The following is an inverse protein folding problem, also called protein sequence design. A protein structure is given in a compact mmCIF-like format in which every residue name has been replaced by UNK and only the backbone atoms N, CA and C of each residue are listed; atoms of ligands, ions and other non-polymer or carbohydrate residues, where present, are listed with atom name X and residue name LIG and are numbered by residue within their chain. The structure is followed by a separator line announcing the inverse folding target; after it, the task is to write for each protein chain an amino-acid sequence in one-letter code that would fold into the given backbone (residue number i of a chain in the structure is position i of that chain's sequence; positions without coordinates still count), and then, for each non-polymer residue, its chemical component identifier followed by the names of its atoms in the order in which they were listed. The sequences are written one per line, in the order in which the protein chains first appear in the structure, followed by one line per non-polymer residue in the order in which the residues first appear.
data_IF_783614495541
#
_entry.id   IF_783614495541
#
_cell.length_a   1.000
_cell.length_b   1.000
_cell.length_c   1.000
_cell.angle_alpha   90.00
_cell.angle_beta   90.00
_cell.angle_gamma   90.00
#
_symmetry.space_group_name_H-M   'P 1'
#
loop_
_entity.id
_entity.type
_entity.pdbx_description
1 polymer ?
#
# COMPACT_ATOMS: atom_id res chain seq x y z
N UNK A 1 25.94 14.72 14.22
CA UNK A 1 25.16 16.29 14.69
C UNK A 1 25.14 15.46 16.10
N UNK A 2 25.50 15.77 16.84
CA UNK A 2 25.66 15.84 18.28
C UNK A 2 24.10 15.75 18.96
N UNK A 3 23.77 14.55 19.78
CA UNK A 3 22.49 14.31 20.33
C UNK A 3 22.62 15.48 21.25
N UNK A 4 23.37 15.92 22.03
CA UNK A 4 23.49 16.66 22.93
C UNK A 4 22.85 18.31 22.33
N UNK A 5 23.15 18.93 21.31
CA UNK A 5 22.35 19.58 20.47
C UNK A 5 21.52 19.96 20.14
N UNK A 6 20.90 18.69 19.95
CA UNK A 6 19.28 17.94 19.23
C UNK A 6 18.83 17.99 20.09
N UNK A 7 18.87 17.71 21.33
CA UNK A 7 18.31 17.29 22.81
C UNK A 7 18.45 17.43 24.14
N UNK A 8 19.71 18.14 24.14
CA UNK A 8 20.29 18.71 25.42
C UNK A 8 18.83 19.61 25.95
N UNK A 9 17.90 20.38 25.91
CA UNK A 9 16.97 21.31 26.34
C UNK A 9 15.96 20.31 26.50
N UNK A 10 15.81 19.27 26.28
CA UNK A 10 14.88 18.28 26.43
C UNK A 10 14.35 17.85 27.96
N UNK A 11 14.01 18.34 29.30
CA UNK A 11 13.83 17.33 30.20
C UNK A 11 13.90 16.41 30.39
N UNK A 12 13.14 15.63 29.46
CA UNK A 12 12.70 14.42 29.21
C UNK A 12 13.99 13.16 29.04
N UNK A 13 14.42 13.73 27.87
CA UNK A 13 16.03 13.08 27.58
C UNK A 13 16.89 13.30 28.92
N UNK A 14 17.23 14.59 29.44
CA UNK A 14 18.03 14.34 29.98
C UNK A 14 17.41 13.44 31.72
N UNK A 15 16.33 13.83 31.81
CA UNK A 15 16.17 12.67 33.19
C UNK A 15 16.44 11.51 32.74
N UNK A 16 16.07 10.57 31.07
CA UNK A 16 16.19 9.56 31.07
C UNK A 16 17.48 8.95 31.02
N UNK A 17 18.56 9.88 30.24
CA UNK A 17 20.10 10.19 30.40
C UNK A 17 20.57 9.78 31.86
N UNK A 18 20.34 10.51 32.64
CA UNK A 18 20.78 10.42 33.94
C UNK A 18 20.12 9.43 34.86
N UNK A 19 19.30 8.47 34.40
CA UNK A 19 18.79 7.25 34.87
C UNK A 19 20.05 5.91 34.76
N UNK A 20 19.59 4.86 35.05
CA UNK A 20 20.67 3.41 35.28
C UNK A 20 20.41 2.87 34.04
N UNK A 21 20.00 3.29 32.62
CA UNK A 21 20.08 3.35 31.46
C UNK A 21 20.38 4.21 29.87
N UNK A 22 20.92 4.89 30.82
CA UNK A 22 21.80 6.25 30.11
C UNK A 22 22.38 5.96 29.05
N UNK A 23 23.17 5.24 28.76
CA UNK A 23 24.27 5.32 27.04
C UNK A 23 23.15 4.01 26.56
N UNK A 24 22.13 3.45 27.12
CA UNK A 24 21.23 2.81 25.65
C UNK A 24 20.48 3.84 25.56
N UNK A 25 20.04 5.04 26.21
CA UNK A 25 18.76 5.89 25.93
C UNK A 25 19.46 6.97 24.30
N UNK A 26 20.83 7.40 25.01
CA UNK A 26 21.75 8.29 24.25
C UNK A 26 21.78 7.75 22.28
N UNK A 27 21.59 6.06 22.46
CA UNK A 27 21.83 5.18 21.51
C UNK A 27 20.53 5.30 20.93
N UNK A 28 19.76 5.09 21.22
CA UNK A 28 18.17 5.16 21.26
C UNK A 28 18.06 6.30 20.46
N UNK A 29 17.85 7.97 21.34
CA UNK A 29 18.05 8.78 20.45
C UNK A 29 18.92 9.22 19.83
N UNK A 30 20.00 9.14 19.59
CA UNK A 30 21.13 8.79 18.46
C UNK A 30 20.37 8.27 16.88
N UNK A 31 20.03 6.98 17.59
CA UNK A 31 18.81 6.94 16.23
C UNK A 31 17.81 7.25 15.36
N UNK A 32 17.69 7.57 16.54
CA UNK A 32 15.75 8.85 16.00
C UNK A 32 15.94 9.88 15.37
N UNK A 33 17.40 10.31 15.51
CA UNK A 33 17.94 11.54 15.17
C UNK A 33 18.56 11.21 13.62
N UNK A 34 19.01 10.14 12.93
CA UNK A 34 19.61 9.69 11.90
C UNK A 34 18.71 9.10 11.00
N UNK A 35 17.40 8.29 11.56
CA UNK A 35 16.11 8.21 10.82
C UNK A 35 15.25 9.82 10.61
N UNK A 36 15.70 10.82 10.94
CA UNK A 36 15.82 12.47 10.90
C UNK A 36 14.05 12.49 11.76
N UNK A 37 13.82 12.19 12.71
CA UNK A 37 12.74 12.53 13.72
C UNK A 37 13.03 13.66 13.83
N UNK A 38 11.30 14.16 13.64
CA UNK A 38 11.05 15.40 14.46
C UNK A 38 11.31 15.61 15.41
N UNK A 39 11.65 16.78 16.69
CA UNK A 39 11.60 17.36 18.14
C UNK A 39 10.87 16.77 18.73
N UNK A 40 9.73 17.10 18.38
CA UNK A 40 7.95 16.19 18.83
C UNK A 40 8.11 14.78 18.56
N UNK A 41 8.04 14.26 17.75
CA UNK A 41 8.70 12.82 17.32
C UNK A 41 9.51 12.21 18.09
N UNK A 42 10.60 12.58 18.31
CA UNK A 42 11.87 12.12 19.06
C UNK A 42 11.43 12.14 20.90
N UNK A 43 10.89 13.38 20.99
CA UNK A 43 10.20 13.55 22.17
C UNK A 43 9.11 11.97 22.80
N UNK A 44 8.37 11.87 21.97
CA UNK A 44 7.47 11.03 21.91
C UNK A 44 7.88 9.67 22.09
N UNK A 45 8.48 9.18 20.92
CA UNK A 45 9.55 8.01 21.00
C UNK A 45 10.33 7.83 22.63
N UNK A 46 10.83 8.77 22.95
CA UNK A 46 11.71 8.72 24.12
C UNK A 46 10.99 8.84 25.38
N UNK A 47 9.38 9.26 25.23
CA UNK A 47 8.48 9.33 26.35
C UNK A 47 7.66 7.84 26.44
N UNK A 48 7.29 7.40 25.32
CA UNK A 48 7.38 6.47 24.84
C UNK A 48 7.91 4.97 25.41
N UNK A 49 9.88 5.06 25.72
CA UNK A 49 10.49 4.24 26.16
C UNK A 49 10.51 4.83 27.58
N UNK A 50 10.60 5.77 28.17
CA UNK A 50 10.42 6.07 29.84
C UNK A 50 9.25 5.57 30.64
N UNK A 51 8.45 6.00 29.94
CA UNK A 51 6.88 5.37 30.28
C UNK A 51 6.90 3.39 30.70
N UNK A 52 7.75 2.87 29.51
CA UNK A 52 8.28 1.27 29.69
C UNK A 52 9.03 0.95 30.87
N UNK A 53 10.54 2.17 31.09
CA UNK A 53 11.09 1.65 31.63
C UNK A 53 10.44 1.76 33.38
N UNK A 54 9.94 3.34 33.36
CA UNK A 54 9.54 3.06 34.60
C UNK A 54 8.20 2.37 34.85
N UNK A 55 7.54 1.89 34.16
CA UNK A 55 6.99 0.29 34.19
C UNK A 55 7.30 -0.93 34.65
N UNK A 56 8.13 -1.19 33.76
CA UNK A 56 9.44 -2.51 34.54
C UNK A 56 9.78 -2.44 36.16
N UNK A 57 10.25 -1.07 36.20
CA UNK A 57 10.92 -0.66 37.66
C UNK A 57 9.91 -1.27 38.59
N UNK A 58 8.40 -0.18 38.60
CA UNK A 58 7.57 -0.69 39.71
C UNK A 58 7.08 -2.18 39.51
N UNK A 59 7.85 -3.31 38.46
CA UNK A 59 7.43 -4.91 37.99
C UNK A 59 8.22 -5.01 38.76
N UNK A 60 9.66 -4.90 39.00
CA UNK A 60 10.63 -5.67 39.01
C UNK A 60 11.22 -6.28 38.07
N UNK A 61 11.13 -5.76 36.41
CA UNK A 61 11.71 -6.84 35.40
C UNK A 61 13.23 -5.95 35.44
N UNK A 62 13.84 -6.96 34.57
CA UNK A 62 15.12 -6.14 34.36
C UNK A 62 15.48 -6.07 32.99
N UNK A 63 15.89 -4.89 32.28
CA UNK A 63 15.93 -4.84 31.06
C UNK A 63 16.67 -6.27 30.19
N UNK A 64 17.14 -7.17 30.83
CA UNK A 64 17.37 -8.89 30.03
C UNK A 64 16.23 -9.67 30.12
N UNK A 65 14.94 -8.94 30.37
CA UNK A 65 13.65 -9.99 30.38
C UNK A 65 12.80 -9.07 29.31
N UNK A 66 13.19 -7.78 28.94
CA UNK A 66 12.59 -7.45 27.62
C UNK A 66 12.35 -7.89 26.62
N UNK A 67 11.26 -8.51 25.91
CA UNK A 67 11.03 -9.23 24.67
C UNK A 67 9.79 -8.41 24.30
N UNK A 68 9.38 -8.99 22.83
CA UNK A 68 8.33 -8.28 22.25
C UNK A 68 6.52 -8.78 23.24
N UNK A 69 7.20 -10.23 24.23
CA UNK A 69 5.70 -9.73 25.15
C UNK A 69 4.82 -8.90 25.83
N UNK A 70 6.24 -8.56 26.41
CA UNK A 70 6.37 -7.77 27.78
C UNK A 70 6.34 -6.32 27.11
N UNK A 71 6.73 -6.23 26.07
CA UNK A 71 5.63 -4.70 25.17
C UNK A 71 4.57 -4.79 24.97
N UNK A 72 4.14 -5.85 24.59
CA UNK A 72 2.66 -5.66 24.15
C UNK A 72 1.68 -6.25 25.80
N UNK A 73 2.51 -6.67 26.46
CA UNK A 73 1.82 -6.29 28.29
C UNK A 73 1.69 -4.81 28.76
N UNK A 74 2.88 -4.21 28.65
CA UNK A 74 3.11 -2.33 28.67
C UNK A 74 2.03 -1.91 27.68
N UNK A 75 1.76 -1.99 26.47
CA UNK A 75 1.39 -1.40 25.59
C UNK A 75 -0.48 -1.80 26.10
N UNK A 76 -0.69 -2.82 26.39
CA UNK A 76 -2.10 -3.26 27.38
C UNK A 76 -2.79 -2.68 28.57
N UNK A 77 -1.65 -2.13 29.45
CA UNK A 77 -1.22 -1.54 30.41
C UNK A 77 -1.47 -0.25 30.22
N UNK A 78 -0.59 0.01 29.16
CA UNK A 78 -0.44 1.78 28.55
C UNK A 78 -2.28 2.32 28.19
N UNK A 79 -2.80 1.14 27.42
CA UNK A 79 -4.10 1.59 26.62
C UNK A 79 -5.48 1.53 27.69
N UNK A 80 -5.52 1.08 28.99
CA UNK A 80 -6.08 1.16 30.01
C UNK A 80 -6.34 2.40 30.63
N UNK A 81 -5.14 3.09 30.62
CA UNK A 81 -4.97 4.59 30.95
C UNK A 81 -4.64 5.33 30.02
N UNK A 82 -4.53 5.54 28.75
CA UNK A 82 -4.09 6.61 27.34
C UNK A 82 -4.60 5.94 26.07
N UNK A 83 -5.07 6.58 25.69
CA UNK A 83 -4.89 6.42 24.19
C UNK A 83 -3.12 5.66 23.20
N UNK A 84 -3.48 4.45 23.38
CA UNK A 84 -2.18 3.92 22.08
C UNK A 84 -2.34 4.42 20.85
N UNK A 85 -1.48 4.95 20.57
CA UNK A 85 -1.11 6.22 19.25
C UNK A 85 -0.55 4.88 18.38
N UNK A 86 -0.49 5.40 17.28
CA UNK A 86 -0.02 4.37 15.82
C UNK A 86 1.18 4.59 15.69
N UNK A 87 1.85 5.56 16.28
CA UNK A 87 3.40 5.24 16.62
C UNK A 87 4.58 4.26 17.64
N UNK A 88 3.31 4.38 18.51
CA UNK A 88 3.96 3.89 19.64
C UNK A 88 4.82 2.08 19.86
N UNK A 89 3.96 1.39 19.03
CA UNK A 89 4.37 0.19 18.76
C UNK A 89 5.82 0.01 17.91
N UNK A 90 6.02 1.28 17.24
CA UNK A 90 7.19 1.29 16.35
C UNK A 90 8.32 2.11 16.85
N UNK A 91 8.10 2.74 17.90
CA UNK A 91 9.05 3.38 18.99
C UNK A 91 9.46 2.13 20.02
N UNK A 92 8.83 1.25 20.38
CA UNK A 92 9.27 0.32 21.18
C UNK A 92 10.06 -0.55 20.42
N UNK A 93 9.52 -0.83 19.15
CA UNK A 93 10.24 -2.12 18.74
C UNK A 93 11.48 -1.33 17.86
N UNK A 94 12.20 -0.03 17.78
CA UNK A 94 13.56 0.37 17.91
C UNK A 94 13.91 0.60 19.41
N UNK A 95 13.34 0.71 19.96
CA UNK A 95 13.69 -0.03 21.55
C UNK A 95 14.49 -1.12 21.54
N UNK A 96 13.45 -1.81 21.32
CA UNK A 96 14.20 -3.45 21.18
C UNK A 96 15.20 -3.60 20.72
N UNK A 97 15.31 -3.04 18.89
CA UNK A 97 16.11 -3.46 17.97
C UNK A 97 17.85 -2.92 18.43
N UNK A 98 17.71 -1.70 19.49
CA UNK A 98 19.00 -0.76 19.89
C UNK A 98 19.44 -1.76 21.29
N UNK A 99 18.26 -2.79 22.22
CA UNK A 99 18.78 -3.13 23.12
C UNK A 99 20.08 -4.92 22.63
N UNK A 100 18.86 -5.15 21.53
CA UNK A 100 20.00 -6.18 20.94
C UNK A 100 20.66 -6.36 20.46
N UNK A 101 21.63 -5.18 19.83
CA UNK A 101 22.55 -4.63 18.87
C UNK A 101 23.75 -4.18 19.73
N UNK A 102 23.42 -3.75 20.94
CA UNK A 102 23.97 -3.91 22.39
C UNK A 102 24.35 -5.07 22.92
N UNK A 103 23.53 -6.05 22.34
CA UNK A 103 23.56 -7.16 23.31
C UNK A 103 22.82 -7.18 24.86
N UNK A 104 22.49 -6.34 25.32
CA UNK A 104 21.42 -6.46 26.47
C UNK A 104 20.52 -7.38 26.38
N UNK A 105 19.62 -7.68 25.47
CA UNK A 105 18.25 -8.26 25.72
C UNK A 105 18.87 -9.62 24.13
N UNK A 106 18.19 -11.01 24.81
CA UNK A 106 18.64 -12.05 23.30
C UNK A 106 18.13 -12.05 22.28
N UNK A 107 18.35 -11.90 20.99
CA UNK A 107 17.68 -12.55 20.13
C UNK A 107 16.51 -12.27 19.54
N UNK A 108 15.80 -12.29 18.75
CA UNK A 108 14.49 -12.38 18.70
C UNK A 108 14.68 -13.93 18.53
N UNK A 109 13.61 -14.30 19.45
CA UNK A 109 13.26 -15.96 19.44
C UNK A 109 11.85 -15.91 18.85
N UNK A 110 11.88 -15.86 17.47
CA UNK A 110 10.61 -16.09 16.97
C UNK A 110 9.82 -17.47 17.42
N UNK A 111 9.14 -17.31 17.80
CA UNK A 111 8.31 -18.45 18.58
C UNK A 111 8.46 -19.57 17.05
N UNK A 112 8.78 -21.11 17.19
CA UNK A 112 8.61 -21.99 16.77
C UNK A 112 7.12 -22.09 16.15
N UNK A 113 7.28 -21.79 14.68
CA UNK A 113 5.95 -21.85 13.66
C UNK A 113 5.31 -22.77 14.02
N UNK A 114 4.14 -22.01 14.20
CA UNK A 114 3.02 -23.29 14.39
C UNK A 114 2.90 -24.01 12.92
N UNK A 115 2.13 -25.06 12.98
CA UNK A 115 1.88 -25.99 11.88
C UNK A 115 1.33 -25.39 10.66
N UNK A 116 -0.15 -24.26 10.99
CA UNK A 116 -0.25 -23.32 9.69
C UNK A 116 0.65 -22.57 8.97
N UNK A 117 1.36 -21.90 10.40
CA UNK A 117 2.45 -21.12 9.88
C UNK A 117 3.91 -21.61 8.89
N UNK A 118 3.74 -23.07 9.41
CA UNK A 118 5.02 -23.27 8.39
C UNK A 118 4.44 -23.73 6.94
N UNK A 119 2.91 -24.16 7.09
CA UNK A 119 2.06 -24.10 5.65
C UNK A 119 2.33 -23.03 5.16
N UNK A 120 2.26 -22.15 5.56
CA UNK A 120 2.20 -20.61 4.99
C UNK A 120 3.33 -20.56 3.97
N UNK A 121 4.70 -20.76 5.01
CA UNK A 121 6.04 -19.90 4.67
C UNK A 121 6.19 -21.33 3.29
N UNK A 122 6.16 -21.95 3.21
CA UNK A 122 6.42 -23.14 2.43
C UNK A 122 5.26 -22.81 1.08
N UNK A 123 4.02 -22.45 1.40
CA UNK A 123 3.13 -21.84 0.15
C UNK A 123 3.52 -20.76 -0.38
N UNK A 124 4.08 -19.62 0.13
CA UNK A 124 5.12 -18.21 0.20
C UNK A 124 5.97 -18.93 -0.92
N UNK A 125 7.02 -20.07 -0.55
CA UNK A 125 8.02 -20.15 -1.22
C UNK A 125 7.60 -21.43 -2.56
N UNK A 126 6.72 -21.60 -2.55
CA UNK A 126 5.73 -22.39 -3.44
C UNK A 126 5.51 -21.26 -4.39
N UNK A 127 4.83 -20.46 -4.30
CA UNK A 127 4.43 -19.31 -5.20
C UNK A 127 5.23 -18.53 -5.61
N UNK A 128 6.35 -18.39 -4.77
CA UNK A 128 7.66 -17.37 -5.63
C UNK A 128 8.48 -18.13 -6.51
N UNK A 129 9.26 -19.68 -5.61
CA UNK A 129 10.06 -20.04 -6.52
C UNK A 129 9.76 -20.83 -7.67
N UNK A 130 8.50 -22.13 -7.12
CA UNK A 130 8.22 -22.81 -8.23
C UNK A 130 6.95 -22.23 -9.32
N UNK A 131 5.95 -20.88 -8.97
CA UNK A 131 5.38 -20.53 -9.66
C UNK A 131 5.40 -19.22 -10.37
N UNK A 132 6.90 -18.71 -9.61
CA UNK A 132 7.43 -17.33 -10.42
C UNK A 132 6.98 -15.66 -10.48
N UNK A 133 6.00 -16.24 -9.16
CA UNK A 133 4.58 -14.53 -8.47
C UNK A 133 5.83 -13.76 -8.21
N UNK A 134 4.91 -12.72 -8.68
CA UNK A 134 5.47 -11.48 -7.69
C UNK A 134 4.99 -11.16 -5.85
N UNK A 135 5.95 -11.05 -5.50
CA UNK A 135 5.66 -10.69 -4.15
C UNK A 135 4.27 -10.24 -4.03
N UNK A 136 3.70 -9.05 -4.54
CA UNK A 136 2.34 -8.53 -4.50
C UNK A 136 1.43 -9.16 -4.55
N UNK A 137 1.41 -10.26 -6.22
CA UNK A 137 0.49 -11.45 -5.90
C UNK A 137 0.49 -12.45 -4.78
N UNK A 138 1.40 -13.01 -3.90
CA UNK A 138 1.56 -13.48 -3.25
C UNK A 138 1.07 -13.37 -2.19
N UNK A 139 0.72 -12.27 -1.77
CA UNK A 139 -0.06 -11.13 -0.31
C UNK A 139 -1.48 -11.33 -0.51
N UNK A 140 -2.17 -11.30 -1.99
CA UNK A 140 -3.48 -11.81 -1.97
C UNK A 140 -3.91 -12.80 -1.49
N UNK A 141 -3.12 -13.82 -1.37
CA UNK A 141 -3.52 -15.21 -1.20
C UNK A 141 -3.51 -15.42 0.05
N UNK A 142 -2.75 -15.28 1.01
CA UNK A 142 -2.41 -15.81 2.42
C UNK A 142 -3.62 -15.37 3.63
N UNK A 143 -4.29 -13.73 3.12
CA UNK A 143 -5.61 -13.86 4.03
C UNK A 143 -6.78 -14.47 3.65
N UNK A 144 -7.30 -15.00 2.32
CA UNK A 144 -8.04 -15.78 1.80
C UNK A 144 -7.87 -17.23 2.68
N UNK A 145 -6.00 -17.63 2.06
CA UNK A 145 -6.15 -19.09 2.69
C UNK A 145 -5.91 -19.10 4.13
N UNK A 146 -5.86 -18.23 4.99
CA UNK A 146 -5.82 -18.09 6.24
C UNK A 146 -7.27 -18.11 6.94
N UNK A 147 -8.52 -17.49 6.03
CA UNK A 147 -9.46 -17.48 6.84
C UNK A 147 -10.05 -18.92 6.22
N UNK A 148 -9.85 -19.52 4.93
CA UNK A 148 -10.15 -20.85 4.93
C UNK A 148 -9.60 -22.06 5.77
N UNK A 149 -8.72 -22.03 5.98
CA UNK A 149 -8.06 -23.05 7.20
C UNK A 149 -8.28 -22.83 8.37
N UNK A 150 -8.81 -21.42 8.90
CA UNK A 150 -9.48 -21.23 10.16
C UNK A 150 -11.10 -22.05 10.14
N UNK A 151 -11.45 -21.71 9.01
CA UNK A 151 -12.63 -22.23 8.77
C UNK A 151 -13.18 -23.76 8.68
N UNK A 152 -12.25 -24.51 8.16
CA UNK A 152 -12.17 -25.73 7.27
C UNK A 152 -11.61 -26.62 8.13
N UNK A 153 -10.44 -26.10 8.69
CA UNK A 153 -9.71 -27.11 9.95
C UNK A 153 -9.74 -26.52 10.87
N UNK A 154 -10.89 -25.95 11.13
CA UNK A 154 -10.68 -25.54 12.63
C UNK A 154 -10.77 -27.57 13.56
N UNK A 155 -9.99 -27.24 15.00
CA UNK A 155 -9.43 -27.99 15.80
C UNK A 155 -8.46 -29.26 15.64
N UNK A 156 -7.61 -28.84 14.59
CA UNK A 156 -6.55 -29.87 13.66
C UNK A 156 -6.92 -30.92 12.75
N UNK A 157 -8.01 -30.64 12.34
CA UNK A 157 -8.21 -31.80 11.29
C UNK A 157 -7.15 -31.71 9.87
N UNK A 158 -5.96 -32.88 10.19
CA UNK A 158 -5.47 -32.56 8.64
C UNK A 158 -5.39 -32.39 7.63
N UNK A 159 -4.51 -31.30 6.61
CA UNK A 159 -4.88 -31.37 5.43
C UNK A 159 -5.58 -32.55 4.18
N UNK A 160 -5.06 -33.56 4.58
CA UNK A 160 -5.40 -34.46 3.71
C UNK A 160 -6.72 -34.53 3.92
N UNK A 161 -7.50 -34.46 5.12
CA UNK A 161 -9.07 -34.50 5.28
C UNK A 161 -9.76 -33.63 5.08
N UNK A 162 -9.52 -32.39 3.93
CA UNK A 162 -10.09 -31.53 3.41
C UNK A 162 -11.02 -32.50 2.16
N UNK A 163 -12.37 -32.41 2.53
CA UNK A 163 -13.06 -32.74 1.34
C UNK A 163 -13.03 -32.02 0.36
N UNK A 164 -13.72 -32.43 -0.64
CA UNK A 164 -14.79 -31.44 -2.14
C UNK A 164 -16.08 -31.25 -1.27
N UNK A 165 -16.81 -31.75 -0.37
CA UNK A 165 -17.83 -30.97 -0.07
C UNK A 165 -17.78 -30.09 0.88
N UNK A 166 -16.45 -29.46 1.83
CA UNK A 166 -15.96 -28.71 2.89
C UNK A 166 -15.46 -27.47 1.96
N UNK A 167 -14.41 -27.81 0.75
CA UNK A 167 -14.57 -27.20 -0.25
C UNK A 167 -15.80 -25.66 -0.91
N UNK A 168 -16.65 -26.92 -1.47
CA UNK A 168 -17.93 -26.17 -1.95
C UNK A 168 -18.61 -25.66 -0.90
N UNK A 169 -19.12 -26.04 0.55
CA UNK A 169 -19.30 -25.61 1.47
C UNK A 169 -19.24 -24.40 1.85
N UNK A 170 -17.85 -24.03 2.10
CA UNK A 170 -17.04 -22.80 2.49
C UNK A 170 -17.35 -21.73 1.19
N UNK A 171 -16.92 -22.08 -0.40
CA UNK A 171 -17.29 -21.11 -1.08
C UNK A 171 -18.82 -20.88 -1.21
N UNK A 172 -19.83 -21.38 -0.81
CA UNK A 172 -21.28 -21.26 -1.18
C UNK A 172 -21.61 -20.07 0.13
N UNK A 173 -20.69 -20.11 1.69
CA UNK A 173 -21.11 -19.46 2.80
C UNK A 173 -20.54 -18.55 2.28
N UNK A 174 -19.43 -18.06 1.63
CA UNK A 174 -19.29 -17.05 1.34
C UNK A 174 -19.21 -16.24 -0.02
N UNK A 175 -20.17 -16.91 -0.83
CA UNK A 175 -20.62 -16.81 -2.23
C UNK A 175 -21.09 -14.67 -2.31
N UNK A 176 -21.87 -14.70 -1.08
CA UNK A 176 -22.68 -13.52 -0.96
C UNK A 176 -22.08 -12.44 -0.10
N UNK A 177 -20.69 -13.01 0.82
CA UNK A 177 -20.13 -12.16 1.28
C UNK A 177 -19.38 -10.57 0.47
N UNK A 178 -18.70 -10.73 -0.60
CA UNK A 178 -18.05 -10.15 -1.86
C UNK A 178 -18.77 -10.00 -2.80
N UNK A 179 -18.18 -8.45 -3.14
CA UNK A 179 -18.61 -8.72 -4.68
C UNK A 179 -18.10 -9.86 -5.60
N UNK A 180 -18.89 -9.76 -6.99
CA UNK A 180 -18.04 -10.63 -8.04
C UNK A 180 -17.15 -10.66 -8.17
N UNK A 181 -16.08 -9.84 -8.10
CA UNK A 181 -14.67 -9.45 -8.28
C UNK A 181 -13.32 -10.11 -7.50
N UNK A 182 -14.34 -9.81 -6.06
CA UNK A 182 -13.42 -10.48 -5.06
C UNK A 182 -13.83 -11.87 -4.54
N UNK A 183 -15.00 -12.49 -4.93
CA UNK A 183 -15.43 -13.44 -4.70
C UNK A 183 -14.38 -14.56 -5.47
N UNK A 184 -14.54 -13.93 -7.43
CA UNK A 184 -13.33 -14.73 -8.28
C UNK A 184 -11.87 -14.76 -7.83
N UNK A 185 -11.46 -13.57 -6.63
CA UNK A 185 -10.11 -13.99 -6.63
C UNK A 185 -9.95 -14.43 -5.25
N UNK A 186 -10.53 -14.81 -4.18
CA UNK A 186 -11.15 -15.71 -3.48
C UNK A 186 -10.91 -16.96 -4.10
N UNK A 187 -12.16 -17.89 -5.22
CA UNK A 187 -11.60 -18.62 -5.82
C UNK A 187 -10.51 -18.89 -6.62
N UNK A 188 -9.89 -17.89 -7.20
CA UNK A 188 -8.28 -17.57 -8.04
C UNK A 188 -7.42 -18.36 -6.62
N UNK A 189 -7.08 -17.50 -5.43
CA UNK A 189 -6.69 -18.14 -5.01
C UNK A 189 -6.98 -19.85 -3.66
N UNK A 190 -7.71 -19.75 -3.88
CA UNK A 190 -8.14 -21.49 -3.32
C UNK A 190 -7.93 -22.36 -4.30
N UNK A 191 -7.82 -21.95 -5.53
CA UNK A 191 -7.58 -22.68 -6.53
C UNK A 191 -5.66 -23.55 -6.32
N UNK A 192 -5.01 -22.07 -6.12
CA UNK A 192 -4.06 -22.28 -5.76
C UNK A 192 -3.04 -22.29 -4.82
N UNK A 193 -3.75 -22.66 -4.07
CA UNK A 193 -3.92 -23.74 -2.65
C UNK A 193 -4.20 -24.99 -2.74
N UNK A 194 -5.15 -25.18 -3.39
CA UNK A 194 -5.60 -26.87 -3.04
C UNK A 194 -4.36 -27.43 -4.27
N UNK A 195 -4.08 -26.70 -5.24
CA UNK A 195 -3.10 -27.70 -6.33
C UNK A 195 -2.05 -27.17 -5.63
N UNK A 196 -1.44 -26.69 -4.75
CA UNK A 196 -0.03 -27.18 -3.85
C UNK A 196 -0.22 -28.01 -2.64
N UNK A 197 -1.91 -27.72 -1.90
CA UNK A 197 -1.98 -29.40 -1.38
C UNK A 197 -1.34 -30.56 -1.69
N UNK A 198 -2.08 -31.32 -3.34
CA UNK A 198 -2.08 -31.82 -3.72
C UNK A 198 -0.44 -32.11 -4.07
N UNK A 199 0.12 -30.83 -5.05
CA UNK A 199 1.39 -31.14 -5.23
C UNK A 199 2.45 -31.41 -4.32
N UNK A 200 2.19 -31.29 -3.28
CA UNK A 200 2.92 -31.51 -1.94
C UNK A 200 2.71 -32.73 -1.47
N UNK A 201 1.68 -33.76 -2.19
CA UNK A 201 1.05 -35.00 -1.57
C UNK A 201 0.35 -34.80 0.06
N UNK A 202 0.26 -33.40 0.47
CA UNK A 202 -0.63 -33.31 1.36
C UNK A 202 -1.80 -33.20 1.70
N UNK A 203 -2.52 -33.36 0.19
CA UNK A 203 -3.78 -33.84 0.10
C UNK A 203 -4.21 -34.72 -1.40
N UNK A 204 -4.54 -35.93 -1.15
CA UNK A 204 -4.54 -37.10 -1.41
C UNK A 204 -5.15 -36.76 -3.09
N UNK A 205 -6.14 -35.79 -2.81
CA UNK A 205 -7.63 -35.87 -4.41
C UNK A 205 -6.83 -34.09 -4.60
N UNK A 206 -7.22 -34.29 -5.68
CA UNK A 206 -7.07 -32.61 -6.80
C UNK A 206 -8.23 -31.91 -6.32
N UNK A 207 -8.13 -31.37 -5.53
CA UNK A 207 -9.39 -30.50 -4.98
C UNK A 207 -9.81 -29.21 -5.84
N UNK A 208 -8.61 -28.74 -6.49
CA UNK A 208 -8.99 -27.68 -7.23
C UNK A 208 -10.07 -27.22 -8.65
N UNK A 209 -10.34 -28.35 -8.85
CA UNK A 209 -11.10 -28.48 -10.04
C UNK A 209 -12.37 -28.45 -9.59
N UNK A 210 -12.63 -28.84 -8.15
CA UNK A 210 -14.38 -28.59 -7.44
C UNK A 210 -14.38 -27.05 -6.97
N UNK A 211 -13.76 -25.92 -7.14
CA UNK A 211 -13.89 -24.95 -7.00
C UNK A 211 -14.33 -24.03 -8.39
N UNK A 212 -15.60 -23.65 -8.54
CA UNK A 212 -16.22 -23.20 -8.94
C UNK A 212 -15.65 -21.53 -9.88
N UNK A 213 -16.14 -21.97 -11.20
CA UNK A 213 -15.62 -20.33 -11.75
C UNK A 213 -16.83 -19.08 -11.24
N UNK A 214 -16.40 -18.15 -10.88
CA UNK A 214 -17.45 -16.72 -10.55
C UNK A 214 -17.70 -15.94 -11.58
N UNK A 215 -18.52 -16.73 -11.91
CA UNK A 215 -19.27 -15.73 -13.70
C UNK A 215 -18.90 -13.94 -13.06
N UNK A 216 -18.03 -13.30 -14.40
CA UNK A 216 -18.43 -11.99 -14.28
C UNK A 216 -18.22 -11.77 -15.72
N UNK A 217 -19.48 -10.99 -16.32
CA UNK A 217 -19.54 -10.13 -17.16
C UNK A 217 -17.95 -9.58 -17.62
N UNK A 218 -17.51 -9.62 -18.71
CA UNK A 218 -17.18 -8.36 -18.99
C UNK A 218 -17.03 -6.99 -19.66
N UNK A 219 -16.68 -6.35 -19.43
CA UNK A 219 -17.73 -4.90 -19.66
C UNK A 219 -18.95 -4.88 -19.11
N UNK A 220 -19.40 -5.10 -18.34
CA UNK A 220 -20.92 -5.21 -17.18
C UNK A 220 -21.19 -3.96 -16.63
N UNK A 221 -20.22 -2.85 -16.33
CA UNK A 221 -20.11 -1.46 -15.99
C UNK A 221 -19.69 -0.49 -16.51
N UNK A 222 -19.94 0.63 -16.53
CA UNK A 222 -19.95 1.65 -17.47
C UNK A 222 -18.60 2.28 -16.73
N UNK A 223 -17.04 2.16 -17.21
CA UNK A 223 -16.37 2.95 -16.89
C UNK A 223 -16.54 4.52 -16.05
N UNK A 224 -16.22 4.89 -14.91
CA UNK A 224 -16.65 6.13 -13.89
C UNK A 224 -15.24 6.97 -13.97
N UNK A 225 -15.93 8.32 -14.28
CA UNK A 225 -14.56 9.01 -14.82
C UNK A 225 -15.16 10.37 -14.11
N UNK A 226 -14.04 11.38 -14.13
CA UNK A 226 -14.30 12.91 -13.72
C UNK A 226 -14.49 13.92 -15.00
N UNK A 227 -15.72 15.24 -14.73
CA UNK A 227 -15.49 15.86 -15.75
C UNK A 227 -13.82 16.79 -15.93
N UNK A 228 -13.34 17.22 -17.07
CA UNK A 228 -12.09 17.96 -16.73
C UNK A 228 -12.69 19.31 -15.64
N UNK A 229 -13.43 20.03 -15.41
CA UNK A 229 -13.85 20.52 -14.12
C UNK A 229 -13.56 20.09 -12.97
N UNK A 230 -13.92 18.54 -12.81
CA UNK A 230 -13.80 17.91 -11.57
C UNK A 230 -12.24 17.82 -11.57
N UNK A 231 -11.63 17.36 -12.35
CA UNK A 231 -10.18 17.28 -12.36
C UNK A 231 -9.41 18.65 -11.48
N UNK A 232 -9.60 19.22 -12.67
CA UNK A 232 -9.43 20.61 -11.71
C UNK A 232 -9.66 21.36 -10.85
N UNK A 233 -10.81 21.11 -9.93
CA UNK A 233 -11.23 21.34 -8.68
C UNK A 233 -10.46 20.41 -7.61
N UNK A 234 -10.15 19.11 -7.96
CA UNK A 234 -9.05 18.32 -7.50
C UNK A 234 -7.21 18.78 -6.95
N UNK A 235 -6.99 19.48 -7.91
CA UNK A 235 -5.61 19.76 -8.63
C UNK A 235 -6.09 21.15 -7.65
N UNK A 236 -6.44 22.01 -8.24
CA UNK A 236 -6.69 23.51 -7.33
C UNK A 236 -6.83 23.60 -5.79
N UNK A 237 -7.87 22.69 -5.21
CA UNK A 237 -8.03 21.91 -3.60
C UNK A 237 -6.94 21.50 -3.11
N UNK A 238 -5.34 22.03 -3.65
CA UNK A 238 -4.09 21.23 -3.26
C UNK A 238 -3.65 22.81 -2.58
N UNK A 239 -3.64 23.36 -1.44
CA UNK A 239 -2.79 23.89 -1.12
C UNK A 239 -0.91 24.22 -1.09
N UNK A 240 -0.98 24.77 -2.18
CA UNK A 240 0.63 24.76 -2.68
C UNK A 240 1.08 25.79 -1.93
N UNK A 241 0.98 26.39 -0.84
CA UNK A 241 1.99 26.78 -0.01
C UNK A 241 2.32 26.03 1.07
N UNK A 242 1.48 25.06 1.74
CA UNK A 242 2.38 23.79 2.35
C UNK A 242 2.84 22.74 1.62
N UNK A 243 4.20 22.08 2.15
CA UNK A 243 5.32 20.75 2.07
C UNK A 243 3.93 19.70 1.36
N UNK A 244 2.75 19.01 2.02
CA UNK A 244 2.11 18.46 1.58
C UNK A 244 1.72 19.02 0.53
N UNK A 245 0.64 20.05 -0.01
CA UNK A 245 -0.38 20.33 -0.72
C UNK A 245 0.97 20.54 -2.27
N UNK A 246 2.03 21.11 -2.15
CA UNK A 246 2.56 20.77 -3.03
C UNK A 246 3.52 19.60 -3.76
N UNK A 247 3.65 18.68 -2.73
CA UNK A 247 3.71 17.10 -2.96
C UNK A 247 2.25 16.55 -3.60
N UNK A 248 1.19 16.70 -2.93
CA UNK A 248 0.12 15.88 -3.33
C UNK A 248 -0.21 16.69 -4.95
N UNK A 249 -0.18 17.88 -5.00
CA UNK A 249 -0.26 18.48 -6.43
C UNK A 249 0.48 18.02 -7.45
N UNK A 250 1.73 17.88 -7.27
CA UNK A 250 2.60 17.04 -8.27
C UNK A 250 2.24 15.55 -8.27
N UNK A 251 1.94 14.81 -7.10
CA UNK A 251 1.30 13.26 -7.41
C UNK A 251 0.04 13.26 -8.08
N UNK A 252 -0.80 14.73 -7.90
CA UNK A 252 -2.26 14.34 -8.46
C UNK A 252 -2.32 14.86 -10.26
N UNK A 253 -1.12 15.72 -10.48
CA UNK A 253 -0.78 16.23 -12.18
C UNK A 253 0.11 14.89 -12.86
N UNK A 254 0.47 14.42 -11.99
CA UNK A 254 1.07 13.23 -12.88
C UNK A 254 -0.03 12.21 -13.22
N UNK A 255 -1.11 11.91 -12.25
CA UNK A 255 -2.04 10.97 -12.40
C UNK A 255 -2.99 11.32 -13.55
N UNK A 256 -3.13 12.75 -13.73
CA UNK A 256 -4.44 13.16 -14.29
C UNK A 256 -4.08 13.78 -15.75
N UNK A 257 -3.02 13.88 -15.69
CA UNK A 257 -1.75 15.08 -17.31
C UNK A 257 -1.11 13.55 -17.89
N UNK A 258 -0.31 12.46 -17.22
CA UNK A 258 0.35 11.57 -17.76
C UNK A 258 -0.23 9.88 -17.15
N UNK A 259 -1.27 9.91 -17.09
CA UNK A 259 -2.29 8.57 -16.49
C UNK A 259 -1.47 7.40 -15.80
N UNK A 260 -0.42 8.12 -14.81
CA UNK A 260 0.38 7.09 -14.34
C UNK A 260 -0.51 6.33 -13.52
N UNK A 261 -0.10 4.79 -13.07
CA UNK A 261 -0.92 4.22 -12.37
C UNK A 261 -0.24 4.45 -10.76
N UNK A 262 -1.14 4.44 -9.53
CA UNK A 262 -0.40 4.44 -8.48
C UNK A 262 0.88 4.29 -8.17
N UNK A 263 1.18 2.52 -8.44
CA UNK A 263 2.58 2.46 -8.35
C UNK A 263 3.61 2.24 -9.16
N UNK A 264 3.47 3.24 -10.07
CA UNK A 264 4.62 3.90 -10.76
C UNK A 264 4.68 5.42 -10.40
N UNK A 265 4.13 6.24 -10.01
CA UNK A 265 4.40 7.05 -9.20
C UNK A 265 4.81 6.71 -7.89
N UNK A 266 3.98 5.73 -7.09
CA UNK A 266 4.97 5.69 -5.71
C UNK A 266 6.48 5.01 -5.87
N UNK A 267 6.95 4.29 -6.84
CA UNK A 267 7.99 4.19 -7.47
C UNK A 267 9.16 5.07 -8.45
N UNK A 268 8.72 5.88 -8.62
CA UNK A 268 9.17 7.01 -9.28
C UNK A 268 10.78 7.32 -8.39
N UNK A 269 12.31 7.26 -9.38
CA UNK A 269 13.39 8.00 -9.08
C UNK A 269 13.82 9.17 -9.33
N UNK A 270 14.65 9.97 -8.76
CA UNK A 270 15.04 11.28 -9.18
C UNK A 270 15.61 10.78 -10.77
N UNK A 271 16.58 9.58 -10.37
CA UNK A 271 16.91 8.92 -11.62
C UNK A 271 16.13 8.73 -12.87
N UNK A 272 14.64 8.92 -12.82
CA UNK A 272 13.93 8.56 -13.91
C UNK A 272 13.82 9.97 -14.68
N UNK A 273 13.85 11.01 -14.02
CA UNK A 273 13.83 12.40 -14.98
C UNK A 273 14.97 12.69 -15.46
N UNK A 274 14.54 12.69 -17.14
CA UNK A 274 15.78 13.51 -18.02
C UNK A 274 15.27 14.89 -17.78
N UNK A 275 15.76 16.09 -17.28
CA UNK A 275 15.53 16.96 -17.42
C UNK A 275 15.88 17.74 -18.94
N UNK A 276 16.63 17.38 -19.10
CA UNK A 276 17.53 18.00 -20.59
C UNK A 276 16.61 17.49 -21.87
N UNK A 277 16.08 16.21 -22.08
CA UNK A 277 15.24 15.71 -23.03
C UNK A 277 13.76 15.83 -22.56
N UNK A 278 13.28 16.54 -21.49
CA UNK A 278 11.59 16.96 -20.79
C UNK A 278 11.04 15.16 -20.97
N UNK A 279 11.97 14.02 -20.55
CA UNK A 279 11.13 13.32 -20.18
C UNK A 279 11.46 11.99 -19.15
N UNK A 280 10.25 11.11 -18.78
CA UNK A 280 10.55 10.69 -17.31
C UNK A 280 9.91 9.35 -17.86
N UNK A 281 10.81 8.10 -17.19
CA UNK A 281 11.19 6.50 -17.08
C UNK A 281 10.08 6.32 -16.36
N UNK A 282 8.79 5.54 -17.59
CA UNK A 282 7.74 4.98 -16.16
C UNK A 282 8.07 3.31 -16.64
N UNK A 283 8.07 2.86 -15.00
CA UNK A 283 8.38 1.80 -14.53
C UNK A 283 6.53 1.23 -14.62
N UNK A 284 6.57 -0.02 -16.09
CA UNK A 284 5.01 -0.79 -15.87
C UNK A 284 5.17 -1.66 -15.35
N UNK A 285 4.06 -2.32 -15.61
CA UNK A 285 3.58 -3.47 -14.80
C UNK A 285 4.47 -4.94 -15.54
N UNK A 286 4.58 -5.94 -15.61
CA UNK A 286 5.64 -6.80 -16.83
C UNK A 286 7.05 -6.42 -17.09
N UNK A 287 7.54 -5.61 -16.25
CA UNK A 287 9.18 -5.36 -16.86
C UNK A 287 9.09 -4.13 -17.27
N UNK A 288 7.86 -3.42 -18.45
CA UNK A 288 7.60 -2.70 -19.17
C UNK A 288 8.39 -1.48 -18.70
N UNK A 289 9.03 -0.92 -19.59
CA UNK A 289 9.61 0.88 -19.35
C UNK A 289 8.97 1.94 -20.52
N UNK A 290 8.75 2.92 -20.21
CA UNK A 290 7.92 3.77 -20.81
C UNK A 290 8.97 5.23 -21.27
N UNK A 291 9.57 5.74 -22.28
CA UNK A 291 9.40 7.36 -21.73
C UNK A 291 8.35 7.78 -22.11
N UNK A 292 8.32 9.43 -20.84
CA UNK A 292 7.11 9.94 -21.78
C UNK A 292 7.35 11.24 -21.67
N UNK A 293 6.90 12.55 -22.54
CA UNK A 293 7.40 13.58 -22.16
C UNK A 293 6.79 14.05 -21.05
N UNK A 294 7.34 15.27 -20.33
CA UNK A 294 6.97 15.81 -19.18
C UNK A 294 6.21 17.40 -19.81
N UNK A 295 5.40 17.61 -20.17
CA UNK A 295 4.68 18.97 -20.05
C UNK A 295 4.95 20.04 -19.21
N UNK A 296 5.24 21.12 -19.94
CA UNK A 296 6.17 22.14 -18.85
C UNK A 296 5.28 22.24 -17.20
N UNK A 297 3.67 21.74 -17.28
CA UNK A 297 3.09 22.29 -16.03
C UNK A 297 3.64 21.00 -14.95
N UNK A 298 3.75 19.76 -15.36
CA UNK A 298 3.98 18.87 -15.38
C UNK A 298 5.49 19.23 -14.45
N UNK A 299 6.56 19.66 -15.18
CA UNK A 299 7.68 19.77 -14.92
C UNK A 299 7.73 20.74 -13.67
N UNK A 300 7.22 21.72 -13.80
CA UNK A 300 7.17 23.05 -12.90
C UNK A 300 6.77 22.78 -11.40
N UNK A 301 5.46 21.71 -11.50
CA UNK A 301 4.94 21.27 -10.00
C UNK A 301 6.05 20.06 -9.32
N UNK A 302 6.39 19.18 -10.67
CA UNK A 302 7.74 18.54 -9.37
C UNK A 302 8.84 19.84 -9.32
N UNK A 303 9.44 20.75 -10.21
CA UNK A 303 10.45 21.28 -9.87
C UNK A 303 10.55 21.91 -7.93
N UNK A 304 8.84 22.52 -8.56
CA UNK A 304 8.58 23.23 -7.04
C UNK A 304 8.09 22.15 -5.60
N UNK A 305 7.80 21.27 -6.15
CA UNK A 305 7.91 19.78 -4.65
C UNK A 305 9.46 19.98 -4.62
N UNK A 306 10.19 19.41 -5.46
CA UNK A 306 12.12 19.24 -4.92
C UNK A 306 12.46 20.58 -4.67
N UNK A 307 12.08 21.59 -4.79
CA UNK A 307 12.58 23.03 -4.15
C UNK A 307 12.39 23.09 -2.86
N UNK A 308 10.92 23.35 -2.80
CA UNK A 308 10.28 23.52 -1.55
C UNK A 308 9.42 22.85 -0.66
N UNK A 309 9.05 21.74 -1.19
CA UNK A 309 8.28 20.64 -0.90
C UNK A 309 8.47 19.16 -0.28
N UNK A 310 9.94 19.07 -0.67
CA UNK A 310 10.50 17.77 -0.55
C UNK A 310 11.45 17.91 0.44
N UNK A 311 11.39 16.78 1.95
CA UNK A 311 12.12 16.86 2.64
C UNK A 311 13.34 15.85 2.55
N UNK A 312 14.67 16.77 3.43
CA UNK A 312 15.78 16.42 2.60
C UNK A 312 15.81 15.31 3.48
N UNK A 313 16.49 14.11 2.27
CA UNK A 313 16.39 12.89 2.60
C UNK A 313 17.52 11.93 1.53
N UNK A 314 18.26 11.20 1.95
CA UNK A 314 19.02 10.64 1.04
C UNK A 314 18.40 9.52 0.08
N UNK A 315 17.11 9.16 0.58
CA UNK A 315 16.09 8.41 -0.29
C UNK A 315 15.96 9.18 -1.92
N UNK A 316 16.33 7.91 -2.99
CA UNK A 316 16.21 8.68 -3.92
C UNK A 316 15.00 8.21 -5.10
N UNK A 317 14.27 8.36 -4.16
CA UNK A 317 12.30 8.18 -4.36
C UNK A 317 11.84 9.90 -4.80
N UNK A 318 11.02 9.98 -6.16
CA UNK A 318 10.68 11.51 -6.40
C UNK A 318 10.23 11.53 -5.19
N UNK A 319 8.73 11.32 -5.06
CA UNK A 319 8.15 11.61 -3.66
C UNK A 319 8.35 10.81 -2.40
N UNK A 320 8.67 11.48 -1.21
CA UNK A 320 8.96 10.67 0.07
C UNK A 320 7.73 11.73 0.97
N UNK A 321 7.72 10.56 1.70
CA UNK A 321 6.70 11.25 3.37
C UNK A 321 7.07 12.18 3.97
N UNK A 322 5.88 13.06 4.21
CA UNK A 322 6.17 13.95 4.88
C UNK A 322 6.44 13.85 6.36
N UNK A 323 5.82 12.83 6.88
CA UNK A 323 6.49 12.72 8.29
C UNK A 323 7.77 11.53 8.14
N UNK A 324 8.56 11.58 9.74
CA UNK A 324 9.69 10.99 9.01
C UNK A 324 9.32 9.67 9.76
N UNK A 325 10.00 8.33 9.03
CA UNK A 325 11.49 8.87 8.84
C UNK A 325 10.99 9.12 6.92
N UNK A 326 11.73 10.15 6.62
CA UNK A 326 11.41 10.47 5.10
C UNK A 326 11.91 9.38 3.70
N UNK A 327 11.38 8.41 3.89
CA UNK A 327 11.32 7.73 3.05
C UNK A 327 10.37 7.58 2.19
N UNK A 328 10.89 7.18 0.61
CA UNK A 328 9.69 6.81 -0.79
C UNK A 328 8.47 5.93 0.48
N UNK A 329 7.01 6.13 -0.70
CA UNK A 329 5.99 5.17 -0.40
C UNK A 329 5.96 3.91 -0.13
N UNK A 330 5.25 3.23 0.50
CA UNK A 330 6.68 1.41 0.14
C UNK A 330 5.17 0.61 -0.90
N UNK A 331 3.94 1.70 -1.14
CA UNK A 331 3.24 1.30 -2.56
C UNK A 331 2.38 2.15 -2.86
N UNK A 332 1.41 2.17 -3.56
CA UNK A 332 0.70 3.13 -4.51
C UNK A 332 -0.57 2.70 -3.81
N UNK A 333 -0.52 2.19 -2.77
CA UNK A 333 -1.76 2.62 -1.79
C UNK A 333 -1.73 4.05 -1.15
N UNK A 334 -0.53 4.73 -0.38
CA UNK A 334 -0.72 5.79 -0.54
C UNK A 334 -0.91 7.12 -1.13
N UNK A 335 -0.46 7.09 -3.07
CA UNK A 335 -1.22 7.62 -3.90
C UNK A 335 -2.20 7.70 -3.94
N UNK A 336 -3.09 6.21 -3.73
CA UNK A 336 -4.66 6.49 -3.86
C UNK A 336 -5.12 6.75 -2.73
N UNK A 337 -4.58 7.01 -1.33
CA UNK A 337 -5.25 7.71 -0.64
C UNK A 337 -5.09 9.51 -0.29
N UNK A 338 -3.78 9.71 -0.98
CA UNK A 338 -3.30 10.94 -1.28
C UNK A 338 -4.47 11.59 -2.43
N UNK A 339 -4.91 10.46 -3.49
CA UNK A 339 -5.79 10.85 -4.27
C UNK A 339 -7.13 10.81 -3.88
N UNK A 340 -7.50 10.16 -3.13
CA UNK A 340 -8.56 9.44 -2.40
C UNK A 340 -9.39 11.35 -1.59
N UNK A 341 -8.32 11.50 -0.35
CA UNK A 341 -8.29 12.83 -0.03
C UNK A 341 -8.47 13.95 -0.59
N UNK A 342 -8.19 13.90 -1.61
CA UNK A 342 -7.87 15.24 -2.53
C UNK A 342 -9.13 15.14 -3.39
N UNK A 343 -10.23 14.75 -3.46
CA UNK A 343 -11.33 14.28 -4.37
C UNK A 343 -12.21 14.54 -3.15
N UNK A 344 -12.17 13.92 -2.07
CA UNK A 344 -12.89 13.96 -0.36
C UNK A 344 -12.52 15.92 0.06
N UNK A 345 -11.91 16.30 -0.36
CA UNK A 345 -11.30 17.61 0.41
C UNK A 345 -12.49 18.68 -0.59
N UNK A 346 -13.08 18.22 -1.83
CA UNK A 346 -13.39 19.11 -2.78
C UNK A 346 -14.71 18.52 -3.06
N UNK A 347 -15.52 18.21 -2.04
CA UNK A 347 -17.04 17.26 -2.20
C UNK A 347 -17.21 16.65 -3.40
N UNK A 348 -16.38 15.90 -4.13
CA UNK A 348 -16.30 15.16 -5.03
C UNK A 348 -16.96 13.58 -4.68
N UNK A 349 -18.10 13.43 -4.59
CA UNK A 349 -18.54 11.78 -4.29
C UNK A 349 -19.01 11.36 -5.12
N UNK A 350 -19.67 10.12 -5.36
CA UNK A 350 -20.42 9.25 -5.85
C UNK A 350 -19.88 8.28 -7.25
N UNK A 351 -18.51 8.30 -6.90
CA UNK A 351 -18.14 7.67 -8.17
C UNK A 351 -17.92 6.25 -7.78
N UNK A 352 -17.84 5.34 -8.53
CA UNK A 352 -17.99 4.04 -8.20
C UNK A 352 -16.31 3.55 -7.95
N UNK A 353 -15.47 4.08 -8.61
CA UNK A 353 -14.06 4.09 -8.26
C UNK A 353 -13.20 5.06 -7.86
N UNK A 354 -12.78 5.38 -6.32
CA UNK A 354 -12.45 6.37 -5.68
C UNK A 354 -10.78 6.19 -5.31
N UNK A 355 -9.88 7.53 -5.79
CA UNK A 355 -8.16 7.08 -5.86
C UNK A 355 -7.80 7.28 -7.38
N UNK A 356 -6.53 7.15 -7.42
CA UNK A 356 -5.38 7.10 -8.24
C UNK A 356 -6.24 6.82 -9.41
N UNK A 357 -6.91 5.28 -9.80
CA UNK A 357 -7.32 5.24 -11.14
C UNK A 357 -8.34 5.47 -11.91
N UNK A 358 -8.95 6.42 -10.82
CA UNK A 358 -10.44 7.52 -11.38
C UNK A 358 -9.84 9.07 -12.56
N UNK A 359 -8.49 8.98 -11.74
CA UNK A 359 -7.45 10.29 -12.85
C UNK A 359 -7.37 9.56 -14.11
N UNK A 360 -6.67 8.28 -14.45
CA UNK A 360 -6.42 8.02 -15.36
C UNK A 360 -7.30 7.18 -16.36
N UNK A 361 -8.81 6.79 -15.56
CA UNK A 361 -10.13 6.79 -16.31
C UNK A 361 -10.50 8.47 -17.05
N UNK A 362 -10.37 9.39 -16.32
CA UNK A 362 -10.79 10.70 -16.61
C UNK A 362 -9.80 11.01 -17.82
N UNK A 363 -8.20 10.83 -17.96
CA UNK A 363 -7.66 11.20 -19.20
C UNK A 363 -8.10 10.49 -20.38
N UNK A 364 -8.15 9.19 -19.98
CA UNK A 364 -8.53 8.19 -21.04
C UNK A 364 -9.79 8.95 -21.83
N UNK A 365 -11.34 9.22 -21.20
CA UNK A 365 -12.08 9.26 -21.38
C UNK A 365 -12.22 10.75 -22.00
N UNK A 366 -11.17 11.92 -21.87
CA UNK A 366 -10.95 13.09 -22.30
C UNK A 366 -10.75 12.80 -23.62
N UNK A 367 -9.12 12.32 -23.75
CA UNK A 367 -8.74 11.96 -25.15
C UNK A 367 -9.83 11.32 -26.31
N UNK A 368 -10.41 10.42 -25.58
CA UNK A 368 -11.61 9.65 -26.62
C UNK A 368 -12.55 10.82 -27.24
N UNK A 369 -12.81 11.66 -26.65
CA UNK A 369 -13.68 13.08 -26.76
C UNK A 369 -12.63 13.66 -27.86
N UNK A 370 -11.86 13.86 -27.53
CA UNK A 370 -10.98 14.68 -28.13
C UNK A 370 -10.49 14.07 -29.66
N UNK A 371 -11.10 12.82 -30.05
CA UNK A 371 -10.63 12.42 -31.26
C UNK A 371 -10.08 11.51 -30.97
N UNK A 372 -9.15 10.84 -30.08
CA UNK A 372 -8.33 10.25 -30.23
C UNK A 372 -8.13 8.73 -30.32
N UNK A 373 -7.92 7.55 -31.14
CA UNK A 373 -8.17 6.39 -30.92
C UNK A 373 -7.88 5.36 -29.65
N UNK A 374 -8.20 4.21 -29.61
CA UNK A 374 -7.95 3.31 -28.85
C UNK A 374 -7.15 2.96 -28.58
N UNK A 375 -6.52 3.03 -30.17
CA UNK A 375 -5.37 2.70 -30.05
C UNK A 375 -3.95 3.53 -29.72
N UNK A 376 -3.79 4.79 -29.82
CA UNK A 376 -3.23 5.65 -29.34
C UNK A 376 -3.52 6.04 -27.62
N UNK A 377 -4.75 5.67 -27.29
CA UNK A 377 -5.07 5.94 -25.88
C UNK A 377 -4.33 4.90 -25.26
N UNK A 378 -4.47 3.51 -25.47
CA UNK A 378 -3.92 1.88 -24.96
C UNK A 378 -1.76 2.31 -25.22
N UNK A 379 -1.61 3.24 -26.06
CA UNK A 379 -0.03 2.99 -26.22
C UNK A 379 0.37 4.02 -24.94
N UNK A 380 -0.47 5.36 -25.01
CA UNK A 380 -0.25 6.33 -24.20
C UNK A 380 0.07 6.11 -22.52
N UNK A 381 -1.57 5.05 -22.04
CA UNK A 381 -1.65 4.58 -20.85
C UNK A 381 -1.01 3.71 -21.07
N UNK A 382 -0.54 3.05 -21.63
CA UNK A 382 0.62 1.68 -21.45
C UNK A 382 -0.26 0.74 -20.81
N UNK A 383 -1.28 -0.16 -22.33
CA UNK A 383 -2.10 -0.88 -21.84
C UNK A 383 -1.40 -2.20 -22.98
N UNK A 384 -1.30 -3.32 -22.32
CA UNK A 384 -0.62 -4.29 -22.88
C UNK A 384 -1.91 -4.97 -23.92
N UNK A 385 -2.78 -5.08 -23.60
CA UNK A 385 -4.33 -5.86 -23.99
C UNK A 385 -5.24 -4.65 -24.75
N UNK A 386 -5.50 -4.63 -25.70
CA UNK A 386 -6.46 -3.62 -26.34
C UNK A 386 -8.08 -3.92 -26.17
N UNK A 387 -8.26 -4.72 -25.23
CA UNK A 387 -9.43 -5.14 -23.90
C UNK A 387 -9.22 -4.68 -22.97
N UNK A 388 -8.26 -4.04 -22.68
CA UNK A 388 -8.09 -3.06 -21.48
C UNK A 388 -8.82 -1.74 -21.89
N UNK A 389 -8.73 -1.47 -23.30
CA UNK A 389 -8.62 0.16 -23.49
C UNK A 389 -9.98 -0.02 -24.05
N UNK A 390 -10.34 -0.78 -24.60
CA UNK A 390 -11.89 -1.16 -24.66
C UNK A 390 -13.12 -0.91 -24.22
N UNK A 391 -12.61 -1.18 -22.91
CA UNK A 391 -13.70 -0.14 -21.61
C UNK A 391 -14.11 0.98 -21.80
N UNK A 392 -13.46 1.68 -22.62
CA UNK A 392 -14.05 3.48 -22.96
C UNK A 392 -14.66 3.64 -23.94
N UNK A 393 -14.89 2.46 -24.88
CA UNK A 393 -15.23 2.89 -25.98
C UNK A 393 -17.09 2.78 -25.70
N UNK A 394 -17.40 2.92 -24.55
CA UNK A 394 -18.72 2.95 -23.72
C UNK A 394 -19.03 4.35 -23.57
N UNK A 395 -18.22 5.17 -23.23
CA UNK A 395 -18.18 6.16 -22.18
C UNK A 395 -18.48 7.51 -23.10
N UNK A 396 -18.16 7.20 -24.69
CA UNK A 396 -18.34 8.06 -26.09
C UNK A 396 -19.52 7.88 -26.64
N UNK A 397 -20.26 8.94 -25.90
CA UNK A 397 -22.06 8.76 -26.27
C UNK A 397 -22.39 9.26 -27.56
N UNK A 398 -21.70 10.56 -28.12
CA UNK A 398 -21.27 11.11 -28.95
C UNK A 398 -21.23 10.86 -30.26
N UNK A 399 -20.29 9.73 -30.22
CA UNK A 399 -19.84 9.15 -31.06
C UNK A 399 -20.61 7.89 -31.34
N UNK A 400 -20.83 7.22 -30.58
CA UNK A 400 -22.17 6.05 -30.06
C UNK A 400 -23.05 6.59 -30.86
N UNK A 401 -23.79 7.60 -31.29
CA UNK A 401 -24.82 8.33 -31.65
C UNK A 401 -24.76 8.25 -33.27
N UNK A 402 -23.72 8.67 -33.50
CA UNK A 402 -23.53 8.52 -35.13
C UNK A 402 -23.76 6.75 -35.57
N UNK A 403 -23.33 6.00 -34.43
CA UNK A 403 -23.24 4.38 -35.05
C UNK A 403 -24.72 4.28 -35.35
N UNK A 404 -25.87 4.82 -34.42
CA UNK A 404 -27.47 4.69 -34.38
C UNK A 404 -28.40 4.24 -35.35
N UNK A 405 -28.62 3.72 -36.09
CA UNK A 405 -29.83 3.23 -37.06
C UNK A 405 -30.62 4.30 -36.51
N UNK A 406 -31.44 4.85 -37.95
CA UNK A 406 -32.99 5.85 -38.02
C UNK A 406 -33.68 4.52 -37.26
N UNK A 407 -34.28 5.79 -36.17
CA UNK A 407 -35.61 4.43 -35.54
C UNK A 407 -36.37 4.01 -36.40
N UNK A 408 -37.27 2.96 -36.60
CA UNK A 408 -37.49 2.73 -37.43
C UNK A 408 -38.92 3.05 -37.36
N UNK A 409 -39.72 3.69 -36.32
CA UNK A 409 -40.72 4.12 -36.36
C UNK A 409 -41.26 5.52 -35.86
N UNK A 410 -40.66 6.23 -36.47
CA UNK A 410 -40.81 7.99 -36.30
C UNK A 410 -41.85 8.23 -37.27
N UNK A 411 -42.97 8.52 -36.65
CA UNK A 411 -44.07 9.83 -37.70
C UNK A 411 -42.88 10.91 -38.19
N UNK A 412 -43.34 10.75 -39.57
CA UNK A 412 -43.02 11.86 -40.18
C UNK A 412 -43.71 13.11 -39.93
#
# INVERSE_FOLDING_TARGET
MEVEKYLGRSRLYRRLRSGPHGQLVERYAARLIEERLVRHGTWRCLNVVGGLLSWMAGRRYKLVDLDEQVVERYLRHRGGRQSIQPGDRAALKRWLSVLREEGVIAPSVLPPLTPHERIFKEFDAYLRSERGLAPRSIVRHLPVIRRFLHEVCSGGAALGKISQEDVIRYIERHAQDWSPGTGKAMCWSLRAFLRYLHHRGLNARPLADCVPSMRRWKLATLPTYLPAAQVRKALDGCDRETVMGRRDYAILLLLAKLGLRADEVATLTLDDIDWRASEILVRAKGRQRARMPIPPDVGAAIVAYLRNGRPKSSCRRLFVRTLAPHVGFASGCAITMIAKAALDRVGIEGCAHRGAHIFRHSLATELLRSGATLSEIGQLLRHENHDTTRIYSKVDIDALRTLSLPWPGGVQ
#
